data_IF_862975502150
#
_entry.id   IF_862975502150
#
_cell.length_a   1.000
_cell.length_b   1.000
_cell.length_c   1.000
_cell.angle_alpha   90.00
_cell.angle_beta   90.00
_cell.angle_gamma   90.00
#
_symmetry.space_group_name_H-M   'P 1'
#
loop_
_entity.id
_entity.type
_entity.pdbx_description
1 polymer ?
#
# COMPACT_ATOMS: atom_id res chain seq x y z
N UNK A 1 -18.05 -4.15 -8.82
CA UNK A 1 -17.25 -2.49 -8.79
C UNK A 1 -16.63 -3.16 -7.90
N UNK A 2 -15.07 -2.64 -7.78
CA UNK A 2 -13.56 -3.05 -7.22
C UNK A 2 -13.58 -1.78 -6.23
N UNK A 3 -13.48 -1.70 -5.27
CA UNK A 3 -12.91 -0.16 -4.11
C UNK A 3 -11.80 -0.33 -3.60
N UNK A 4 -11.16 0.37 -3.91
CA UNK A 4 -9.36 0.56 -3.08
C UNK A 4 -9.45 1.60 -2.64
N UNK A 5 -8.90 1.70 -1.02
CA UNK A 5 -8.60 2.85 -0.84
C UNK A 5 -7.06 2.56 0.01
N UNK A 6 -6.20 3.98 0.43
CA UNK A 6 -5.15 3.95 0.88
C UNK A 6 -5.12 5.07 2.48
N UNK A 7 -4.30 4.61 3.38
CA UNK A 7 -4.16 4.96 4.61
C UNK A 7 -2.73 4.94 5.14
N UNK A 8 -2.38 6.01 5.69
CA UNK A 8 -0.71 6.18 6.54
C UNK A 8 -1.69 6.29 7.89
N UNK A 9 -2.71 6.00 8.30
CA UNK A 9 -3.22 6.08 9.65
C UNK A 9 -4.36 4.81 9.72
N UNK A 10 -3.91 4.04 9.90
CA UNK A 10 -4.94 3.27 9.87
C UNK A 10 -5.26 2.64 11.33
N UNK A 11 -4.88 2.88 12.11
CA UNK A 11 -5.44 3.26 13.75
C UNK A 11 -6.43 4.03 13.85
N UNK A 12 -6.66 5.15 12.90
CA UNK A 12 -7.73 6.36 13.33
C UNK A 12 -8.72 5.58 12.65
N UNK A 13 -8.63 4.97 11.43
CA UNK A 13 -10.10 4.59 10.69
C UNK A 13 -11.26 3.95 11.51
N UNK A 14 -12.40 4.60 11.15
CA UNK A 14 -14.11 3.97 11.69
C UNK A 14 -13.79 2.43 11.43
N UNK A 15 -13.94 1.61 12.32
CA UNK A 15 -14.16 0.68 12.72
C UNK A 15 -14.94 -0.34 11.93
N UNK A 16 -16.36 0.48 11.47
CA UNK A 16 -16.87 0.12 10.56
C UNK A 16 -16.66 -0.26 9.41
N UNK A 17 -15.46 0.63 8.99
CA UNK A 17 -15.08 0.33 7.21
C UNK A 17 -14.16 -1.41 7.02
N UNK A 18 -13.73 -1.69 8.79
CA UNK A 18 -13.03 -2.63 8.53
C UNK A 18 -13.81 -3.93 9.24
N UNK A 19 -15.16 -3.83 8.85
CA UNK A 19 -16.16 -5.04 9.19
C UNK A 19 -16.10 -6.10 7.59
N UNK A 20 -16.69 -7.65 7.61
CA UNK A 20 -16.97 -8.25 6.41
C UNK A 20 -17.67 -7.28 5.44
N UNK A 21 -16.94 -7.59 4.11
CA UNK A 21 -17.87 -6.91 3.40
C UNK A 21 -18.06 -5.38 2.66
N UNK A 22 -17.01 -5.02 3.58
CA UNK A 22 -16.03 -3.38 3.49
C UNK A 22 -14.81 -4.00 2.56
N UNK A 23 -14.01 -2.77 3.64
CA UNK A 23 -12.46 -3.21 3.26
C UNK A 23 -11.69 -4.67 3.87
N UNK A 24 -12.23 -5.78 3.23
CA UNK A 24 -11.89 -6.98 3.46
C UNK A 24 -10.76 -7.57 3.75
N UNK A 25 -10.21 -7.12 2.15
CA UNK A 25 -8.21 -7.47 2.03
C UNK A 25 -7.57 -6.29 2.36
N UNK A 26 -6.85 -6.31 3.35
CA UNK A 26 -5.70 -5.05 3.82
C UNK A 26 -4.52 -5.32 3.54
N UNK A 27 -3.90 -4.66 2.85
CA UNK A 27 -2.32 -4.92 2.37
C UNK A 27 -0.88 -3.95 2.78
N UNK A 28 -0.65 -4.36 3.99
CA UNK A 28 0.63 -3.53 4.38
C UNK A 28 1.80 -3.12 3.53
N UNK A 29 1.70 -1.85 3.40
CA UNK A 29 3.01 -1.75 2.56
C UNK A 29 3.84 -1.27 3.09
N UNK A 30 5.20 -2.15 3.38
CA UNK A 30 6.34 -1.99 4.45
C UNK A 30 7.36 -0.79 3.30
N UNK A 31 8.09 -0.45 4.23
CA UNK A 31 9.27 0.61 3.32
C UNK A 31 10.36 -0.40 2.54
N UNK A 32 10.53 -0.64 0.94
CA UNK A 32 11.52 -1.50 0.04
C UNK A 32 13.00 -1.56 1.03
N UNK A 33 13.49 -2.60 0.68
CA UNK A 33 14.61 -3.36 1.07
C UNK A 33 15.51 -2.94 0.06
N UNK A 34 17.11 -3.18 0.37
CA UNK A 34 17.91 -3.06 -0.27
C UNK A 34 17.67 -3.75 -1.56
N UNK A 35 17.37 -4.88 -1.97
CA UNK A 35 16.94 -4.93 -3.39
C UNK A 35 15.79 -4.28 -4.40
N UNK A 36 14.97 -4.02 -3.09
CA UNK A 36 13.20 -3.37 -3.46
C UNK A 36 13.89 -1.62 -4.19
N UNK A 37 14.77 -1.19 -3.41
CA UNK A 37 15.21 0.46 -3.50
C UNK A 37 16.31 0.45 -5.00
N UNK A 38 16.95 -1.02 -4.79
CA UNK A 38 17.91 -0.95 -6.29
C UNK A 38 16.90 -1.19 -7.29
N UNK A 39 15.85 -2.09 -7.41
CA UNK A 39 15.09 -2.03 -8.45
C UNK A 39 14.38 -0.54 -8.77
N UNK A 40 14.06 0.38 -7.66
CA UNK A 40 13.41 1.68 -7.83
C UNK A 40 14.19 2.62 -8.88
N UNK A 41 15.31 2.08 -8.35
CA UNK A 41 16.50 3.23 -8.96
C UNK A 41 17.00 2.38 -10.29
N UNK A 42 17.28 1.71 -10.84
CA UNK A 42 17.10 1.07 -11.94
C UNK A 42 15.70 1.52 -12.85
N UNK A 43 14.74 1.94 -12.39
CA UNK A 43 13.54 1.85 -13.13
C UNK A 43 13.64 3.40 -13.41
N UNK A 44 14.23 4.26 -12.66
CA UNK A 44 14.08 5.28 -12.57
C UNK A 44 15.64 5.69 -13.25
N UNK A 45 16.44 5.30 -13.54
CA UNK A 45 17.55 5.53 -14.22
C UNK A 45 17.46 5.16 -15.71
N UNK A 46 16.67 4.41 -15.91
CA UNK A 46 16.83 4.05 -17.44
C UNK A 46 16.59 5.11 -18.29
N UNK A 47 15.94 6.54 -17.92
CA UNK A 47 15.37 7.67 -18.59
C UNK A 47 16.77 8.89 -18.94
N UNK A 48 18.15 8.40 -17.93
CA UNK A 48 19.16 8.85 -18.14
C UNK A 48 20.06 8.36 -19.08
#
# INVERSE_FOLDING_TARGET
VIVMAATNRPDVLDPALLRPGRFDRQVVVGLPDIRGREQILKVHMRKV
#
